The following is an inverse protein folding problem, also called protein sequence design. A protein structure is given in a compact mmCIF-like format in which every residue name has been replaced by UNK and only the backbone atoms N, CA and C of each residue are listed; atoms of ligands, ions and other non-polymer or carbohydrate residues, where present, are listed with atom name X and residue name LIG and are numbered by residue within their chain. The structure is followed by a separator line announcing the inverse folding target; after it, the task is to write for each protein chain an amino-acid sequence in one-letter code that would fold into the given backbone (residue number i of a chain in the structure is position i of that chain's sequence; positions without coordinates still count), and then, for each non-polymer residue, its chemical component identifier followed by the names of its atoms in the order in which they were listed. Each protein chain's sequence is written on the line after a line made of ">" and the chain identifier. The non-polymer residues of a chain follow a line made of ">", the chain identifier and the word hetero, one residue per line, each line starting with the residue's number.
data_IF_655502729720
#
_entry.id   IF_655502729720
#
_cell.length_a   1.000
_cell.length_b   1.000
_cell.length_c   1.000
_cell.angle_alpha   90.00
_cell.angle_beta   90.00
_cell.angle_gamma   90.00
#
_symmetry.space_group_name_H-M   'P 1'
#
loop_
_entity.id
_entity.type
_entity.pdbx_description
1 polymer ?
#
# COMPACT_ATOMS: atom_id res chain seq x y z
N UNK A 1 18.03 65.23 -46.32
CA UNK A 1 16.83 64.75 -45.24
C UNK A 1 16.52 63.35 -45.65
N UNK A 2 17.24 62.32 -46.33
CA UNK A 2 16.82 61.24 -47.16
C UNK A 2 17.36 60.03 -46.43
N UNK A 3 18.11 60.12 -45.49
CA UNK A 3 18.45 58.69 -44.79
C UNK A 3 17.91 58.27 -43.65
N UNK A 4 16.78 59.39 -43.28
CA UNK A 4 16.69 59.17 -41.74
C UNK A 4 15.06 58.06 -41.65
N UNK A 5 14.39 58.33 -43.21
CA UNK A 5 13.24 57.15 -43.25
C UNK A 5 13.30 56.35 -43.82
N UNK A 6 14.63 55.68 -43.90
CA UNK A 6 15.37 54.59 -44.26
C UNK A 6 15.16 53.29 -42.90
N UNK A 7 15.74 54.10 -41.70
CA UNK A 7 16.01 53.18 -40.72
C UNK A 7 14.50 53.07 -40.38
N UNK A 8 13.89 53.63 -40.00
CA UNK A 8 12.68 53.78 -39.31
C UNK A 8 11.73 52.48 -40.33
N UNK A 9 11.57 52.54 -41.49
CA UNK A 9 11.49 51.11 -42.31
C UNK A 9 11.46 50.14 -41.57
N UNK A 10 13.33 49.75 -41.69
CA UNK A 10 13.46 48.67 -41.07
C UNK A 10 13.77 47.90 -39.99
N UNK A 11 13.38 48.83 -39.42
CA UNK A 11 13.24 48.93 -37.76
C UNK A 11 11.24 48.59 -37.03
N UNK A 12 10.71 48.95 -37.58
CA UNK A 12 9.22 48.55 -37.68
C UNK A 12 9.02 47.23 -38.18
N UNK A 13 9.58 46.91 -39.64
CA UNK A 13 9.58 44.76 -39.80
C UNK A 13 10.15 44.11 -38.79
N UNK A 14 11.48 44.17 -38.14
CA UNK A 14 11.88 44.09 -37.18
C UNK A 14 10.76 43.46 -36.13
N UNK A 15 9.87 44.38 -35.35
CA UNK A 15 8.98 44.31 -34.22
C UNK A 15 7.52 43.51 -34.40
N UNK A 16 7.78 43.02 -35.83
CA UNK A 16 6.49 42.55 -36.02
C UNK A 16 7.06 41.00 -37.14
N UNK A 17 8.37 40.50 -36.47
CA UNK A 17 8.67 39.42 -36.91
C UNK A 17 8.75 38.50 -35.28
N UNK A 18 8.54 39.18 -34.07
CA UNK A 18 9.28 38.51 -33.09
C UNK A 18 7.93 38.44 -31.93
N UNK A 19 6.56 38.69 -33.04
CA UNK A 19 5.13 38.03 -32.18
C UNK A 19 5.21 36.34 -32.32
N UNK A 20 5.71 35.55 -33.04
CA UNK A 20 5.81 34.48 -33.94
C UNK A 20 6.30 33.31 -32.81
N UNK A 21 6.31 33.26 -31.41
CA UNK A 21 6.85 31.97 -30.54
C UNK A 21 6.11 31.81 -29.21
N UNK A 22 5.05 32.85 -28.83
CA UNK A 22 4.19 32.51 -27.79
C UNK A 22 2.62 31.93 -28.13
N UNK A 23 2.47 30.40 -27.98
CA UNK A 23 1.83 29.22 -27.98
C UNK A 23 1.17 29.58 -27.09
N UNK A 24 -0.04 29.92 -27.59
CA UNK A 24 -1.49 30.37 -26.53
C UNK A 24 -1.80 29.31 -26.45
N UNK A 25 -1.66 29.32 -24.37
CA UNK A 25 -2.90 28.13 -24.20
C UNK A 25 -3.93 28.01 -24.38
N UNK A 26 -4.65 26.86 -24.34
CA UNK A 26 -5.98 26.85 -24.67
C UNK A 26 -6.68 25.49 -23.48
N UNK A 27 -8.12 25.83 -22.81
CA UNK A 27 -8.58 25.01 -22.13
C UNK A 27 -9.25 23.75 -23.14
N UNK A 28 -8.65 22.31 -22.97
CA UNK A 28 -9.16 21.27 -23.70
C UNK A 28 -9.97 20.09 -22.88
N UNK A 29 -10.52 20.43 -21.35
CA UNK A 29 -10.73 19.58 -20.81
C UNK A 29 -11.87 18.81 -21.31
N UNK A 30 -12.73 19.35 -21.95
CA UNK A 30 -14.21 18.62 -22.69
C UNK A 30 -13.27 17.58 -23.75
N UNK A 31 -12.25 18.52 -24.53
CA UNK A 31 -11.51 17.44 -25.27
C UNK A 31 -11.33 15.96 -24.86
N UNK A 32 -10.66 16.21 -23.53
CA UNK A 32 -9.85 15.09 -23.24
C UNK A 32 -10.72 14.08 -22.20
N UNK A 33 -11.64 14.42 -21.82
CA UNK A 33 -12.78 13.77 -20.77
C UNK A 33 -13.41 12.75 -22.08
N UNK A 34 -13.90 13.24 -23.38
CA UNK A 34 -14.45 12.31 -24.78
C UNK A 34 -13.01 11.21 -25.26
N UNK A 35 -11.68 11.80 -24.67
CA UNK A 35 -10.60 10.48 -25.29
C UNK A 35 -10.68 9.79 -24.36
N UNK A 36 -10.59 9.89 -22.71
CA UNK A 36 -10.70 9.37 -21.51
C UNK A 36 -11.60 8.32 -21.50
N UNK A 37 -13.18 9.10 -21.96
CA UNK A 37 -14.48 8.19 -22.15
C UNK A 37 -14.33 6.75 -22.84
N UNK A 38 -13.25 6.70 -24.29
CA UNK A 38 -12.51 5.64 -24.75
C UNK A 38 -11.91 4.74 -24.20
N UNK A 39 -11.04 5.31 -23.66
CA UNK A 39 -9.69 4.51 -22.86
C UNK A 39 -10.90 3.88 -21.89
N UNK A 40 -12.35 4.50 -21.08
CA UNK A 40 -12.71 3.59 -19.74
C UNK A 40 -13.60 2.59 -20.83
N UNK A 41 -14.08 2.69 -21.50
CA UNK A 41 -15.02 2.04 -22.20
C UNK A 41 -13.69 0.61 -22.38
N UNK A 42 -12.99 0.90 -23.28
CA UNK A 42 -11.74 0.04 -23.54
C UNK A 42 -11.80 -1.17 -22.67
N UNK A 43 -11.26 -0.28 -21.25
CA UNK A 43 -10.82 -0.93 -20.33
C UNK A 43 -11.77 -1.76 -19.54
N UNK A 44 -13.23 -1.50 -19.83
CA UNK A 44 -14.35 -1.64 -18.66
C UNK A 44 -14.61 -3.41 -19.63
N UNK A 45 -14.33 -3.21 -21.09
CA UNK A 45 -14.48 -4.26 -21.93
C UNK A 45 -13.51 -5.26 -22.17
N UNK A 46 -12.65 -5.31 -21.27
CA UNK A 46 -11.30 -6.00 -20.85
C UNK A 46 -10.25 -5.92 -22.50
N UNK A 47 -10.35 -4.87 -23.00
CA UNK A 47 -9.85 -4.68 -24.09
C UNK A 47 -8.08 -4.11 -24.21
N UNK A 48 -7.43 -4.69 -23.87
CA UNK A 48 -6.49 -4.14 -24.02
C UNK A 48 -5.45 -3.66 -25.17
N UNK A 49 -5.79 -4.33 -26.11
CA UNK A 49 -5.52 -3.74 -27.54
C UNK A 49 -6.08 -2.41 -27.92
N UNK A 50 -7.43 -2.57 -27.38
CA UNK A 50 -8.43 -1.01 -27.64
C UNK A 50 -7.69 0.32 -26.51
N UNK A 51 -7.40 -0.06 -25.18
CA UNK A 51 -6.40 0.70 -24.18
C UNK A 51 -5.03 1.47 -25.23
N UNK A 52 -4.46 0.64 -25.56
CA UNK A 52 -3.18 0.44 -26.20
C UNK A 52 -3.36 1.38 -27.50
N UNK A 53 -4.58 1.42 -28.34
CA UNK A 53 -4.73 2.42 -28.98
C UNK A 53 -4.89 3.26 -28.52
N UNK A 54 -5.04 4.12 -27.50
CA UNK A 54 -5.21 5.45 -27.30
C UNK A 54 -3.71 6.02 -26.20
N UNK A 55 -2.30 5.31 -26.89
CA UNK A 55 -1.52 5.79 -26.80
C UNK A 55 -0.92 6.15 -27.79
N UNK A 56 0.14 7.07 -28.02
CA UNK A 56 0.77 7.66 -29.07
C UNK A 56 1.89 6.19 -29.22
N UNK A 57 2.95 6.25 -30.13
CA UNK A 57 3.65 5.05 -30.44
C UNK A 57 5.10 5.20 -30.08
N UNK A 58 5.30 6.14 -29.22
CA UNK A 58 6.36 6.53 -28.44
C UNK A 58 6.12 6.84 -26.60
N UNK A 59 4.73 6.12 -26.62
CA UNK A 59 4.11 6.34 -25.29
C UNK A 59 5.33 5.68 -24.13
N UNK A 60 5.01 6.40 -22.99
CA UNK A 60 5.96 6.05 -21.60
C UNK A 60 4.38 5.94 -20.15
N UNK A 61 4.13 5.05 -20.24
CA UNK A 61 3.73 4.88 -18.31
C UNK A 61 4.26 4.59 -17.22
N UNK A 62 4.36 5.03 -16.09
CA UNK A 62 5.29 5.28 -15.14
C UNK A 62 4.05 4.64 -14.05
N UNK A 63 4.23 3.50 -13.78
CA UNK A 63 2.82 2.72 -13.09
C UNK A 63 3.79 2.98 -11.30
N UNK A 64 2.85 3.01 -10.23
CA UNK A 64 3.45 3.27 -9.21
C UNK A 64 4.07 1.98 -8.78
N UNK A 65 5.16 2.35 -8.20
CA UNK A 65 6.40 1.34 -7.49
C UNK A 65 7.07 0.55 -8.49
N UNK A 66 7.35 0.89 -9.85
CA UNK A 66 7.16 -0.08 -10.50
C UNK A 66 8.48 1.27 -11.85
N UNK A 67 9.29 0.00 -12.64
CA UNK A 67 9.83 0.72 -13.37
C UNK A 67 9.49 1.31 -14.81
N UNK A 68 9.46 2.53 -15.63
CA UNK A 68 8.95 2.42 -16.87
C UNK A 68 8.54 1.49 -17.50
N UNK A 69 7.26 1.56 -18.13
CA UNK A 69 7.11 1.05 -19.29
C UNK A 69 6.70 1.51 -20.14
N UNK A 70 7.48 1.47 -21.53
CA UNK A 70 7.46 1.92 -22.87
C UNK A 70 7.48 1.17 -24.14
N UNK A 71 6.61 2.18 -24.82
CA UNK A 71 6.19 1.06 -26.17
C UNK A 71 5.10 0.38 -26.17
N UNK A 72 3.66 0.25 -26.79
CA UNK A 72 2.98 -0.72 -27.09
C UNK A 72 2.63 -2.04 -26.60
N UNK A 73 3.85 -2.65 -27.20
CA UNK A 73 3.91 -3.84 -26.75
C UNK A 73 3.77 -4.26 -24.99
N UNK A 74 4.72 -3.09 -24.24
CA UNK A 74 5.06 -3.33 -23.26
C UNK A 74 3.89 -3.29 -22.26
N UNK A 75 3.32 -1.86 -22.95
CA UNK A 75 1.99 -1.12 -22.54
C UNK A 75 1.04 -2.04 -22.60
N UNK A 76 0.37 -2.56 -24.03
CA UNK A 76 -0.90 -3.67 -23.59
C UNK A 76 -0.45 -4.68 -22.61
N UNK A 77 0.68 -5.33 -22.31
CA UNK A 77 1.71 -6.33 -21.99
C UNK A 77 0.86 -6.10 -20.39
N UNK A 78 1.25 -4.68 -19.77
CA UNK A 78 1.37 -3.91 -18.32
C UNK A 78 -0.37 -3.96 -18.45
N UNK A 79 -1.14 -3.69 -18.99
CA UNK A 79 -2.70 -3.43 -18.76
C UNK A 79 -3.38 -4.61 -19.02
N UNK A 80 -3.13 -6.20 -19.88
CA UNK A 80 -3.17 -6.87 -19.80
C UNK A 80 -3.10 -7.92 -18.25
N UNK A 81 -2.06 -7.95 -17.83
CA UNK A 81 -2.14 -8.28 -16.83
C UNK A 81 -3.01 -7.24 -15.69
N UNK A 82 -2.96 -6.02 -15.43
CA UNK A 82 -3.68 -5.49 -14.76
C UNK A 82 -5.45 -6.38 -14.56
N UNK A 83 -5.84 -6.25 -15.79
CA UNK A 83 -7.04 -7.23 -15.63
C UNK A 83 -7.16 -8.36 -15.30
N UNK A 84 -5.72 -9.23 -15.40
CA UNK A 84 -5.73 -10.70 -15.32
C UNK A 84 -5.89 -11.09 -13.97
N UNK A 85 -5.24 -9.52 -13.31
CA UNK A 85 -4.92 -9.58 -11.80
C UNK A 85 -6.28 -8.69 -11.07
N UNK A 86 -7.40 -8.99 -11.36
CA UNK A 86 -8.62 -8.59 -11.60
C UNK A 86 -9.24 -6.96 -11.09
N UNK A 87 -8.70 -6.19 -11.77
CA UNK A 87 -8.67 -4.47 -12.21
C UNK A 87 -9.92 -4.92 -13.40
N UNK A 88 -11.53 -4.77 -12.92
CA UNK A 88 -12.46 -4.70 -13.66
C UNK A 88 -13.00 -3.66 -14.20
N UNK A 89 -13.35 -2.75 -13.49
CA UNK A 89 -13.24 -1.13 -13.67
C UNK A 89 -11.98 0.21 -13.39
N UNK A 90 -12.59 1.26 -14.11
CA UNK A 90 -11.41 1.91 -14.51
C UNK A 90 -12.87 3.55 -14.07
N UNK A 91 -12.31 4.82 -13.37
CA UNK A 91 -13.02 5.59 -13.55
C UNK A 91 -12.30 6.57 -13.59
N UNK A 92 -12.21 7.74 -15.17
CA UNK A 92 -11.23 9.03 -14.81
C UNK A 92 -12.10 9.99 -14.48
N UNK A 93 -11.53 10.70 -13.76
CA UNK A 93 -12.22 12.36 -13.53
C UNK A 93 -11.37 13.47 -14.00
N UNK A 94 -11.28 14.22 -14.94
CA UNK A 94 -10.37 15.23 -15.44
C UNK A 94 -10.85 16.38 -14.63
N UNK A 95 -9.59 16.88 -14.16
CA UNK A 95 -9.92 18.20 -13.25
C UNK A 95 -9.43 19.57 -13.82
N UNK A 96 -8.68 19.31 -15.05
CA UNK A 96 -7.87 20.23 -15.95
C UNK A 96 -7.50 19.88 -17.11
N UNK A 97 -7.04 20.02 -18.02
CA UNK A 97 -6.59 19.84 -19.40
C UNK A 97 -5.96 21.38 -20.04
N UNK A 98 -5.20 21.64 -20.11
CA UNK A 98 -4.48 22.47 -20.47
C UNK A 98 -3.55 22.39 -21.87
N UNK A 99 -3.65 22.73 -22.82
CA UNK A 99 -3.20 22.36 -24.74
C UNK A 99 -2.47 23.59 -24.93
N UNK A 100 -0.81 23.11 -25.45
CA UNK A 100 -0.25 24.26 -26.20
C UNK A 100 0.38 23.72 -27.11
N UNK A 101 -0.41 23.99 -28.49
CA UNK A 101 -0.29 23.40 -29.60
C UNK A 101 -1.17 22.07 -29.70
N UNK A 102 0.19 20.99 -30.05
CA UNK A 102 -0.49 19.60 -30.12
C UNK A 102 0.39 18.83 -29.05
N UNK A 103 0.49 19.35 -27.81
CA UNK A 103 0.35 18.62 -26.04
C UNK A 103 -0.34 19.23 -25.44
N UNK A 104 -0.96 18.40 -25.07
CA UNK A 104 -1.97 18.80 -23.54
C UNK A 104 -1.59 18.27 -22.07
N UNK A 105 -0.91 18.72 -21.31
CA UNK A 105 -1.15 18.40 -19.82
C UNK A 105 -2.59 18.68 -19.30
N UNK A 106 -2.82 17.41 -18.80
CA UNK A 106 -4.14 17.07 -18.28
C UNK A 106 -3.83 16.56 -16.23
N UNK A 107 -4.70 17.33 -15.48
CA UNK A 107 -4.58 16.13 -14.13
C UNK A 107 -5.65 15.87 -13.88
N UNK A 108 -5.73 14.97 -13.45
CA UNK A 108 -6.90 14.37 -12.80
C UNK A 108 -7.02 13.29 -11.70
N UNK A 109 -8.00 12.50 -11.38
CA UNK A 109 -8.19 11.66 -10.35
C UNK A 109 -9.04 10.08 -11.03
N UNK A 110 -8.60 9.09 -10.39
CA UNK A 110 -8.73 7.51 -11.14
C UNK A 110 -9.48 7.07 -9.71
N UNK A 111 -10.47 6.53 -10.14
CA UNK A 111 -10.70 4.81 -9.19
C UNK A 111 -11.06 2.76 -10.06
N UNK A 112 -10.19 2.76 -9.11
CA UNK A 112 -10.21 1.24 -9.45
C UNK A 112 -11.41 0.06 -8.85
N UNK A 113 -11.98 -0.68 -9.57
CA UNK A 113 -13.04 -1.16 -9.16
C UNK A 113 -12.10 -3.16 -9.51
N UNK A 114 -12.72 -3.79 -8.40
CA UNK A 114 -12.77 -5.15 -8.94
C UNK A 114 -14.59 -5.63 -9.08
N UNK A 115 -14.60 -7.09 -9.15
CA UNK A 115 -15.78 -7.25 -9.33
C UNK A 115 -16.68 -6.37 -8.34
N UNK A 116 -18.36 -6.40 -8.47
CA UNK A 116 -19.15 -5.96 -7.85
C UNK A 116 -19.36 -4.57 -7.04
N UNK A 117 -18.49 -3.61 -7.93
CA UNK A 117 -18.33 -2.21 -8.16
C UNK A 117 -17.20 -1.98 -6.37
N UNK A 118 -16.46 -3.22 -6.06
CA UNK A 118 -15.66 -3.08 -5.14
C UNK A 118 -14.23 -2.51 -5.15
N UNK A 119 -14.34 -0.79 -4.44
CA UNK A 119 -13.07 -0.34 -4.83
C UNK A 119 -12.08 -0.60 -4.39
N UNK A 120 -11.53 -1.02 -5.30
CA UNK A 120 -9.76 -1.36 -4.76
C UNK A 120 -8.33 -0.63 -4.89
N UNK A 121 -8.72 0.54 -5.58
CA UNK A 121 -7.65 1.79 -5.40
C UNK A 121 -8.15 3.08 -5.55
N UNK A 122 -7.63 4.28 -5.42
CA UNK A 122 -8.05 5.47 -5.55
C UNK A 122 -6.53 6.50 -5.45
N UNK A 123 -6.51 7.37 -6.84
CA UNK A 123 -5.75 8.23 -6.87
C UNK A 123 -5.96 9.41 -7.70
N UNK A 124 -4.47 9.61 -7.72
CA UNK A 124 -4.68 11.32 -8.76
C UNK A 124 -3.54 10.99 -10.05
N UNK A 125 -3.46 11.46 -11.21
CA UNK A 125 -2.67 11.01 -12.11
C UNK A 125 -2.47 12.77 -12.66
N UNK A 126 -0.83 12.55 -13.76
CA UNK A 126 -1.02 13.71 -14.86
C UNK A 126 -0.81 13.10 -16.01
N UNK A 127 -0.87 13.33 -17.06
CA UNK A 127 -1.16 12.89 -18.44
C UNK A 127 -0.91 13.91 -19.23
N UNK A 128 0.33 13.59 -19.84
CA UNK A 128 0.84 14.16 -21.33
C UNK A 128 -0.42 13.87 -22.53
N UNK A 129 -0.65 14.84 -23.36
CA UNK A 129 -1.25 14.19 -24.65
C UNK A 129 -0.65 14.41 -25.65
N UNK A 130 -0.35 14.16 -26.78
CA UNK A 130 -0.40 14.66 -28.22
C UNK A 130 -1.58 14.05 -29.07
N UNK A 131 -1.55 15.54 -29.77
CA UNK A 131 -2.32 15.04 -30.89
C UNK A 131 -2.16 15.24 -32.32
N UNK A 132 -2.43 13.62 -32.58
CA UNK A 132 -2.15 12.89 -33.98
C UNK A 132 -3.25 12.34 -34.79
N UNK A 133 -3.28 12.97 -35.98
CA UNK A 133 -4.28 12.96 -36.95
C UNK A 133 -5.42 13.29 -36.72
N UNK A 134 -6.07 14.60 -35.57
CA UNK A 134 -6.36 15.30 -35.30
C UNK A 134 -7.60 14.37 -34.22
N UNK A 135 -7.06 13.71 -33.48
CA UNK A 135 -7.37 13.08 -32.07
C UNK A 135 -6.71 13.15 -30.94
N UNK A 136 -6.33 12.99 -29.81
CA UNK A 136 -5.69 13.02 -28.69
C UNK A 136 -5.34 12.12 -28.22
N UNK A 137 -4.38 11.30 -27.98
CA UNK A 137 -3.69 10.34 -27.02
C UNK A 137 -2.23 10.52 -26.47
N UNK A 138 -2.43 9.43 -25.35
CA UNK A 138 -1.71 9.61 -24.24
C UNK A 138 -0.01 9.26 -24.74
N UNK A 139 0.54 10.06 -24.40
CA UNK A 139 2.33 10.74 -24.28
C UNK A 139 2.79 9.88 -23.27
N UNK A 140 2.68 10.37 -22.10
CA UNK A 140 2.80 9.99 -21.30
C UNK A 140 1.81 10.17 -19.82
N UNK A 141 1.89 8.93 -19.02
CA UNK A 141 0.66 8.51 -18.18
C UNK A 141 1.43 8.35 -16.83
N UNK A 142 1.36 9.11 -15.98
CA UNK A 142 1.42 9.14 -14.58
C UNK A 142 0.85 8.92 -13.52
N UNK A 143 0.49 7.60 -12.56
CA UNK A 143 -0.28 8.37 -11.67
C UNK A 143 0.63 7.78 -9.94
N UNK A 144 -0.03 8.25 -9.27
CA UNK A 144 -0.13 7.48 -7.73
C UNK A 144 -1.24 7.88 -6.90
N UNK A 145 -1.08 6.35 -5.85
CA UNK A 145 -2.32 6.03 -5.27
C UNK A 145 -2.19 6.67 -4.04
N UNK A 146 -3.62 7.10 -3.40
CA UNK A 146 -3.36 7.89 -2.28
C UNK A 146 -4.04 6.35 -1.50
N UNK A 147 -3.63 5.06 -1.64
CA UNK A 147 -4.07 4.62 -0.63
C UNK A 147 -2.63 4.43 0.11
N UNK A 148 -2.46 4.19 1.68
CA UNK A 148 -1.59 4.10 2.30
C UNK A 148 -0.31 2.88 2.17
N UNK A 149 1.16 3.39 1.53
CA UNK A 149 2.05 2.19 1.45
C UNK A 149 1.66 1.15 2.14
N UNK A 150 2.35 -0.05 1.67
CA UNK A 150 2.60 -1.41 2.44
C UNK A 150 3.29 -1.42 3.70
N UNK A 151 4.46 0.07 3.75
CA UNK A 151 4.65 -0.05 4.94
C UNK A 151 3.86 0.64 6.10
N UNK A 152 2.83 1.47 5.53
CA UNK A 152 2.08 2.38 6.23
C UNK A 152 1.13 1.98 6.66
N UNK A 153 1.03 0.62 6.22
CA UNK A 153 -0.07 -0.22 6.05
C UNK A 153 0.44 -1.27 7.77
N UNK A 154 1.32 -1.64 7.60
CA UNK A 154 2.29 -2.66 8.24
C UNK A 154 2.43 -1.78 9.71
N UNK A 155 2.85 -0.57 9.51
CA UNK A 155 2.97 0.44 10.77
C UNK A 155 1.44 0.34 11.67
N UNK A 156 0.43 0.78 10.75
CA UNK A 156 -0.80 0.72 11.63
C UNK A 156 -1.49 -0.65 11.97
N UNK A 157 -1.30 -1.52 11.44
CA UNK A 157 -1.31 -2.62 11.98
C UNK A 157 -1.01 -2.81 13.48
N UNK A 158 0.41 -2.97 13.29
CA UNK A 158 1.09 -2.73 14.93
C UNK A 158 0.94 -1.68 15.58
N UNK A 159 0.53 -0.47 15.39
CA UNK A 159 0.12 0.60 16.23
C UNK A 159 -0.88 0.32 16.49
N UNK A 160 -2.16 -0.54 16.17
CA UNK A 160 -3.73 -0.73 16.53
C UNK A 160 -3.09 -2.48 17.12
N UNK A 161 -2.56 -2.46 17.38
CA UNK A 161 -2.08 -4.13 18.01
C UNK A 161 -1.12 -3.19 19.71
N UNK A 162 -0.67 -2.80 19.79
CA UNK A 162 -0.49 -2.01 20.92
C UNK A 162 -1.45 -1.24 21.29
N UNK A 163 -2.00 -0.62 20.53
CA UNK A 163 -3.35 0.17 21.51
C UNK A 163 -4.35 -0.73 21.99
N UNK A 164 -4.77 -1.81 21.11
CA UNK A 164 -5.59 -2.82 21.51
C UNK A 164 -4.81 -3.66 23.13
N UNK A 165 -3.59 -3.81 23.23
CA UNK A 165 -2.62 -4.62 24.35
C UNK A 165 -3.13 -3.71 25.33
N UNK A 166 -2.80 -2.57 25.07
CA UNK A 166 -2.96 -1.37 26.49
C UNK A 166 -4.24 -0.88 26.86
N UNK A 167 -5.14 -1.24 25.86
CA UNK A 167 -6.53 -0.73 25.93
C UNK A 167 -7.03 -2.25 26.79
N UNK A 168 -6.75 -3.31 26.71
CA UNK A 168 -6.64 -4.62 27.55
C UNK A 168 -6.40 -4.37 28.67
N UNK A 169 -4.93 -4.03 28.88
CA UNK A 169 -4.94 -3.83 30.04
C UNK A 169 -5.06 -2.65 31.03
N UNK A 170 -5.63 -1.10 30.62
CA UNK A 170 -6.30 -0.17 30.88
C UNK A 170 -7.65 -0.91 31.63
N UNK A 171 -8.56 -1.43 30.58
CA UNK A 171 -9.51 -1.86 31.04
C UNK A 171 -9.69 -3.12 32.50
N UNK A 172 -8.71 -4.18 32.42
CA UNK A 172 -8.52 -4.89 33.32
C UNK A 172 -8.09 -3.28 34.89
N UNK A 173 -7.58 -2.58 34.59
CA UNK A 173 -6.91 -1.91 36.04
C UNK A 173 -8.37 -1.25 36.16
N UNK A 174 -9.34 -0.59 35.19
CA UNK A 174 -10.78 -0.07 35.56
C UNK A 174 -11.51 -0.84 36.31
N UNK A 175 -11.32 -2.09 36.03
CA UNK A 175 -12.39 -3.14 36.84
C UNK A 175 -11.77 -3.68 38.33
N UNK A 176 -10.70 -3.17 38.88
CA UNK A 176 -9.53 -3.54 39.65
C UNK A 176 -9.50 -5.18 39.67
N UNK A 177 -9.34 -5.75 38.34
CA UNK A 177 -9.12 -7.01 38.05
C UNK A 177 -7.29 -6.91 37.97
N UNK A 178 -6.45 -7.96 37.77
CA UNK A 178 -4.98 -8.18 37.93
C UNK A 178 -5.05 -8.37 36.46
N UNK A 179 -4.08 -7.34 35.45
CA UNK A 179 -4.17 -7.67 33.93
C UNK A 179 -3.34 -8.90 33.66
N UNK A 180 -3.04 -9.21 34.44
CA UNK A 180 -2.29 -10.57 34.06
C UNK A 180 -3.21 -11.93 33.93
N UNK A 181 -3.77 -11.77 35.07
CA UNK A 181 -5.19 -12.71 35.17
C UNK A 181 -6.31 -12.73 33.97
N UNK A 182 -6.27 -10.94 33.65
CA UNK A 182 -7.76 -10.47 32.27
C UNK A 182 -6.78 -11.14 30.82
N UNK A 183 -5.98 -11.09 30.36
CA UNK A 183 -4.87 -11.63 30.07
C UNK A 183 -4.82 -13.09 30.01
N UNK A 184 -4.71 -13.78 30.34
CA UNK A 184 -4.76 -15.10 30.62
C UNK A 184 -6.47 -16.09 30.29
N UNK A 185 -7.75 -14.83 30.58
CA UNK A 185 -9.07 -15.14 30.31
C UNK A 185 -9.35 -14.51 29.01
N UNK A 186 -8.54 -13.94 28.24
CA UNK A 186 -8.72 -13.52 26.70
C UNK A 186 -7.94 -14.44 25.89
N UNK A 187 -6.74 -14.93 26.83
CA UNK A 187 -5.85 -15.95 26.01
C UNK A 187 -6.64 -16.80 25.99
N UNK A 188 -7.34 -17.79 26.88
CA UNK A 188 -8.47 -18.61 26.48
C UNK A 188 -9.64 -18.44 25.85
N UNK A 189 -10.36 -16.90 25.34
CA UNK A 189 -10.73 -16.81 24.87
C UNK A 189 -10.35 -17.08 23.05
N UNK A 190 -9.28 -17.05 22.92
CA UNK A 190 -8.63 -16.53 21.51
C UNK A 190 -8.65 -18.40 21.51
N UNK A 191 -8.11 -19.42 22.92
CA UNK A 191 -7.65 -21.15 22.51
C UNK A 191 -8.82 -21.49 22.07
N UNK A 192 -10.02 -21.26 21.81
CA UNK A 192 -10.98 -21.73 21.16
C UNK A 192 -10.92 -22.01 19.80
N UNK A 193 -10.01 -21.20 18.90
CA UNK A 193 -9.00 -20.76 17.64
C UNK A 193 -8.50 -21.96 17.49
N UNK A 194 -7.83 -22.37 18.11
CA UNK A 194 -6.36 -23.29 18.09
C UNK A 194 -6.93 -25.28 17.89
N UNK A 195 -8.19 -24.93 16.68
CA UNK A 195 -8.38 -26.47 16.56
C UNK A 195 -7.62 -27.35 16.08
N UNK A 196 -6.39 -28.12 16.76
CA UNK A 196 -5.81 -29.28 15.88
C UNK A 196 -6.30 -30.61 15.16
N UNK A 197 -5.98 -30.47 13.95
CA UNK A 197 -6.32 -32.04 13.30
C UNK A 197 -5.60 -33.06 13.76
N UNK A 198 -4.19 -32.99 13.96
CA UNK A 198 -3.16 -33.87 13.98
C UNK A 198 -2.69 -33.66 15.83
N UNK A 199 -2.22 -35.03 16.29
CA UNK A 199 -1.98 -34.79 17.51
C UNK A 199 -0.72 -34.36 18.33
N UNK A 200 0.12 -33.59 16.91
CA UNK A 200 1.49 -32.96 17.25
C UNK A 200 0.90 -32.10 17.51
N UNK A 201 0.35 -31.54 19.07
CA UNK A 201 -0.13 -30.08 18.83
C UNK A 201 0.72 -28.94 19.35
N UNK A 202 2.68 -29.54 19.48
CA UNK A 202 3.91 -28.82 19.45
C UNK A 202 4.07 -28.07 18.61
N UNK A 203 4.07 -28.90 17.40
CA UNK A 203 4.25 -28.79 15.90
C UNK A 203 3.35 -27.22 15.47
N UNK A 204 1.84 -27.97 15.96
CA UNK A 204 0.53 -26.88 15.87
C UNK A 204 1.00 -25.63 16.27
N UNK A 205 1.29 -25.46 17.79
CA UNK A 205 1.63 -24.40 18.34
C UNK A 205 2.65 -23.46 17.83
N UNK A 206 3.63 -24.51 17.70
CA UNK A 206 4.81 -23.54 16.73
C UNK A 206 4.38 -22.54 15.59
N UNK A 207 3.65 -23.39 14.38
CA UNK A 207 3.11 -22.85 13.49
C UNK A 207 2.38 -21.66 13.47
N UNK A 208 1.57 -22.32 14.58
CA UNK A 208 0.40 -21.00 14.91
C UNK A 208 0.78 -19.67 15.70
N UNK A 209 2.26 -20.18 16.63
CA UNK A 209 3.14 -18.43 17.02
C UNK A 209 3.33 -17.89 15.73
N UNK A 210 4.65 -18.97 14.67
CA UNK A 210 5.38 -18.17 13.53
C UNK A 210 3.90 -17.40 12.71
N UNK A 211 2.79 -17.88 12.45
CA UNK A 211 1.78 -17.81 11.75
C UNK A 211 1.43 -16.10 12.43
N UNK A 212 1.38 -16.33 13.30
CA UNK A 212 0.10 -14.67 14.15
C UNK A 212 1.61 -13.70 13.94
N UNK A 213 2.97 -14.34 14.40
CA UNK A 213 3.51 -13.32 14.83
C UNK A 213 4.48 -12.77 13.16
N UNK A 214 4.21 -13.19 12.10
CA UNK A 214 4.74 -12.61 10.82
C UNK A 214 3.77 -11.50 10.51
N UNK A 215 2.80 -11.49 11.29
CA UNK A 215 2.00 -10.13 10.83
C UNK A 215 2.76 -8.81 11.30
N UNK A 216 3.96 -8.99 12.20
CA UNK A 216 4.78 -7.74 12.53
C UNK A 216 6.13 -7.78 11.54
N UNK A 217 6.33 -6.25 12.03
CA UNK A 217 7.49 -6.03 10.61
C UNK A 217 8.79 -6.59 11.28
N UNK A 218 9.37 -7.24 10.19
CA UNK A 218 10.65 -7.55 11.02
C UNK A 218 10.95 -8.35 11.56
N UNK A 219 9.80 -8.96 11.65
CA UNK A 219 9.42 -10.37 12.85
C UNK A 219 11.11 -11.48 12.41
N UNK A 220 11.57 -11.67 13.50
CA UNK A 220 12.75 -13.05 13.72
C UNK A 220 12.85 -14.15 14.27
N UNK A 221 12.75 -14.61 13.89
CA UNK A 221 12.64 -16.35 14.75
C UNK A 221 14.22 -17.13 14.96
N UNK A 222 14.58 -17.47 15.92
CA UNK A 222 15.37 -18.16 15.57
C UNK A 222 15.43 -19.31 17.09
N UNK A 223 15.11 -20.68 16.29
CA UNK A 223 15.35 -22.00 17.33
C UNK A 223 16.75 -22.44 17.93
N UNK A 224 16.61 -22.52 19.14
CA UNK A 224 17.52 -22.23 19.72
C UNK A 224 18.17 -24.05 20.27
N UNK A 225 16.99 -24.37 20.90
CA UNK A 225 17.27 -26.06 21.24
C UNK A 225 15.29 -26.79 20.75
N UNK A 226 15.73 -27.86 19.98
CA UNK A 226 14.20 -28.65 19.78
C UNK A 226 14.87 -30.23 19.89
N UNK A 227 13.77 -30.79 20.21
CA UNK A 227 13.43 -32.10 20.04
C UNK A 227 11.76 -32.54 19.97
N UNK A 228 11.62 -33.92 20.05
CA UNK A 228 10.03 -34.26 19.97
C UNK A 228 9.60 -33.82 21.34
N UNK A 229 10.01 -33.80 21.98
CA UNK A 229 8.24 -33.25 23.33
C UNK A 229 8.64 -31.47 23.76
N UNK A 230 9.91 -30.82 23.24
CA UNK A 230 9.92 -29.35 23.40
C UNK A 230 11.10 -28.79 22.18
N UNK A 231 10.55 -27.48 22.17
CA UNK A 231 10.64 -26.13 21.24
C UNK A 231 11.42 -25.35 22.24
N UNK A 232 12.61 -24.61 22.00
CA UNK A 232 12.71 -23.47 22.91
C UNK A 232 13.26 -22.70 21.66
N UNK A 233 12.91 -21.28 21.42
CA UNK A 233 12.98 -20.49 20.27
C UNK A 233 13.35 -18.76 21.42
N UNK A 234 13.87 -17.89 20.21
CA UNK A 234 14.03 -16.54 20.53
C UNK A 234 12.83 -15.98 19.02
N UNK A 235 12.66 -14.90 19.64
CA UNK A 235 11.75 -13.83 18.71
C UNK A 235 12.12 -12.39 19.12
N UNK A 236 11.81 -11.32 17.67
CA UNK A 236 11.79 -9.94 17.66
C UNK A 236 10.89 -9.70 16.92
N UNK A 237 10.56 -8.29 17.09
CA UNK A 237 10.19 -7.29 15.69
C UNK A 237 10.05 -6.08 16.17
N UNK A 238 9.54 -5.34 15.35
CA UNK A 238 9.82 -4.15 15.90
C UNK A 238 8.73 -3.17 16.53
N UNK A 239 7.84 -4.00 17.33
CA UNK A 239 7.41 -3.57 18.64
C UNK A 239 8.03 -4.21 19.91
N UNK A 240 9.40 -5.39 19.61
CA UNK A 240 9.67 -5.72 21.00
C UNK A 240 10.98 -4.79 21.61
N UNK A 241 11.47 -3.78 20.99
CA UNK A 241 12.09 -3.43 21.44
C UNK A 241 11.83 -1.77 22.46
N UNK A 242 10.56 -1.81 22.31
CA UNK A 242 9.71 -1.17 23.53
C UNK A 242 9.79 -0.87 24.97
N UNK A 243 11.21 -0.06 25.75
CA UNK A 243 11.74 -0.08 26.62
C UNK A 243 10.93 0.29 27.75
N UNK A 244 11.18 -0.23 28.88
CA UNK A 244 10.35 0.20 30.30
C UNK A 244 10.03 1.31 30.30
N UNK A 245 10.57 2.44 29.72
CA UNK A 245 10.67 3.53 29.88
C UNK A 245 9.35 4.20 28.88
N UNK A 246 9.10 4.05 28.08
CA UNK A 246 8.27 4.19 26.59
C UNK A 246 6.79 3.45 27.45
N UNK A 247 5.64 4.63 27.24
CA UNK A 247 4.61 4.39 27.83
C UNK A 247 3.59 4.24 26.80
N UNK A 248 2.76 3.55 26.75
CA UNK A 248 1.27 3.59 25.49
C UNK A 248 0.58 3.80 26.15
N UNK A 249 -0.74 4.68 26.00
CA UNK A 249 -1.36 4.98 27.07
C UNK A 249 -1.93 4.67 28.58
N UNK A 250 0.20 4.88 29.01
CA UNK A 250 0.32 4.78 30.29
C UNK A 250 0.80 3.22 30.56
N UNK A 251 0.46 1.79 29.61
CA UNK A 251 1.00 1.09 29.27
C UNK A 251 2.19 0.87 29.30
N UNK A 252 3.16 0.35 30.46
CA UNK A 252 4.82 -0.02 29.89
C UNK A 252 4.46 -1.64 29.09
N UNK A 253 6.30 -1.73 28.54
CA UNK A 253 6.24 -3.12 27.46
C UNK A 253 6.57 -4.21 28.63
N UNK A 254 6.43 -3.63 29.97
CA UNK A 254 6.57 -4.98 30.96
C UNK A 254 5.20 -5.51 31.49
N UNK A 255 4.77 -4.53 31.46
CA UNK A 255 2.67 -4.98 31.33
C UNK A 255 2.73 -5.54 30.42
N UNK A 256 2.72 -4.98 29.06
CA UNK A 256 2.38 -5.84 27.94
C UNK A 256 2.80 -7.06 27.33
N UNK A 257 4.22 -7.40 28.04
CA UNK A 257 4.78 -8.53 27.12
C UNK A 257 4.46 -9.52 28.96
N UNK A 258 4.43 -9.45 30.09
CA UNK A 258 3.25 -9.96 31.19
C UNK A 258 2.13 -10.78 30.54
N UNK A 259 1.38 -9.10 29.97
CA UNK A 259 -0.32 -9.95 29.40
C UNK A 259 -0.33 -11.14 28.50
N UNK A 260 0.72 -10.31 27.09
CA UNK A 260 0.99 -11.61 26.30
C UNK A 260 1.66 -12.55 26.74
N UNK A 261 2.15 -12.46 27.47
CA UNK A 261 2.50 -14.11 28.52
C UNK A 261 1.76 -14.88 29.06
N UNK A 262 0.81 -14.39 29.61
CA UNK A 262 -0.59 -15.06 30.34
C UNK A 262 -1.19 -15.74 29.33
N UNK A 263 -1.65 -14.73 28.08
CA UNK A 263 -2.17 -15.21 26.84
C UNK A 263 -1.76 -16.35 26.11
N UNK A 264 -0.74 -16.14 26.08
CA UNK A 264 -0.09 -17.34 25.61
C UNK A 264 0.29 -18.87 26.03
N UNK A 265 0.15 -18.63 27.16
CA UNK A 265 0.06 -20.01 28.27
C UNK A 265 -1.02 -20.54 28.08
N UNK A 266 -1.98 -19.40 28.30
CA UNK A 266 -3.44 -20.16 28.12
C UNK A 266 -3.87 -20.91 27.19
N UNK A 267 -3.35 -20.16 25.63
CA UNK A 267 -3.36 -21.31 24.18
C UNK A 267 -2.85 -22.73 24.97
N UNK A 268 -1.37 -22.04 25.30
CA UNK A 268 -0.76 -23.56 24.96
C UNK A 268 -1.09 -25.02 26.03
N UNK A 269 -1.53 -24.17 27.27
CA UNK A 269 -2.51 -25.00 28.14
C UNK A 269 -3.68 -25.93 27.53
N UNK A 270 -4.06 -25.08 26.48
CA UNK A 270 -5.56 -25.29 26.14
C UNK A 270 -4.75 -26.63 24.61
N UNK A 271 -3.91 -26.44 24.28
CA UNK A 271 -3.11 -27.67 23.47
C UNK A 271 -2.39 -29.19 24.67
N UNK A 272 -2.78 -28.92 25.68
CA UNK A 272 -2.02 -29.51 26.79
C UNK A 272 -0.35 -29.62 26.70
N UNK A 273 0.24 -28.41 26.54
CA UNK A 273 1.08 -28.06 26.48
C UNK A 273 1.79 -26.75 27.90
N UNK A 274 2.65 -26.88 28.25
CA UNK A 274 3.36 -25.85 29.14
C UNK A 274 4.16 -25.40 28.46
N UNK A 275 4.41 -24.04 28.82
CA UNK A 275 4.47 -21.97 27.69
C UNK A 275 5.45 -21.53 28.95
N UNK A 276 6.84 -21.02 28.39
CA UNK A 276 7.79 -20.51 29.46
C UNK A 276 8.21 -19.41 28.83
N UNK A 277 8.22 -18.00 28.64
CA UNK A 277 8.97 -16.67 28.27
C UNK A 277 9.63 -15.66 29.25
N UNK A 278 10.62 -15.52 28.83
CA UNK A 278 11.72 -14.46 29.46
C UNK A 278 11.78 -13.52 28.50
N UNK A 279 12.22 -12.24 28.96
CA UNK A 279 12.61 -11.26 27.80
C UNK A 279 13.88 -11.20 28.29
N UNK A 280 15.00 -11.12 26.85
CA UNK A 280 16.43 -10.60 26.61
C UNK A 280 16.85 -10.11 26.03
N UNK A 281 16.80 -8.57 26.57
CA UNK A 281 16.72 -7.29 25.95
C UNK A 281 15.80 -7.17 24.93
N UNK A 282 16.03 -6.82 23.80
CA UNK A 282 14.75 -6.94 22.90
C UNK A 282 14.41 -8.04 22.36
N UNK A 283 15.10 -8.89 22.67
CA UNK A 283 14.19 -10.75 22.56
C UNK A 283 13.51 -10.98 23.84
N UNK A 284 12.07 -11.76 22.88
CA UNK A 284 11.31 -12.79 23.64
C UNK A 284 11.88 -13.99 23.55
N UNK A 285 12.50 -14.60 24.63
CA UNK A 285 12.72 -16.43 24.93
C UNK A 285 11.60 -16.92 25.25
N UNK A 286 11.31 -18.00 24.81
CA UNK A 286 10.00 -18.80 25.21
C UNK A 286 10.42 -20.27 24.78
N UNK A 287 9.90 -20.75 25.45
CA UNK A 287 10.17 -22.88 26.00
C UNK A 287 8.82 -22.86 25.57
N UNK A 288 8.79 -24.05 25.26
CA UNK A 288 7.18 -24.80 24.80
C UNK A 288 7.68 -26.63 24.92
N UNK A 289 6.93 -27.02 25.91
CA UNK A 289 7.10 -28.38 25.92
C UNK A 289 5.44 -29.50 26.26
N UNK A 290 5.90 -30.51 25.54
CA UNK A 290 4.91 -31.48 25.65
C UNK A 290 4.54 -31.56 27.63
N UNK A 291 3.42 -32.42 27.73
CA UNK A 291 3.12 -32.75 29.55
C UNK A 291 3.35 -33.93 29.04
#
# INVERSE_FOLDING_TARGET
>A
MKKTALYFGISVTCIMLLSSCIQQSADVSKDIEKANKVFIEAFNQSSPDAVTACYTSNAKIFPTNSEIVEGHEAINKFWTVGMKMGIKKVLLETLSATAYGHIAIEEGLYTLYADNDHIIDQGKYIVTWRKEGGKWKIERDIWNTNSPSVETKYKICEDNFIAQLAASINFAKSKKVNPVEYGKYIGGLHADGWQPKDEDHLKYFMNGYKWNMNLFKNFRMETLEQSDTMVKAKTKADWTHLSAEEKFYGVDSVEMNEWLKAAWTAIANHLNLEYKQEQDGDWIVFTVTKR
#
